data_IF_603133269383
#
_entry.id   IF_603133269383
#
_cell.length_a   1.000
_cell.length_b   1.000
_cell.length_c   1.000
_cell.angle_alpha   90.00
_cell.angle_beta   90.00
_cell.angle_gamma   90.00
#
_symmetry.space_group_name_H-M   'P 1'
#
loop_
_entity.id
_entity.type
_entity.pdbx_description
1 polymer ?
#
# COMPACT_ATOMS: atom_id res chain seq x y z
N UNK A 1 16.63 -8.22 16.43
CA UNK A 1 17.35 -9.46 17.41
C UNK A 1 17.72 -10.75 16.72
N UNK A 2 16.47 -11.23 15.97
CA UNK A 2 16.76 -12.49 15.35
C UNK A 2 17.91 -12.84 14.32
N UNK A 3 18.54 -11.51 13.63
CA UNK A 3 19.37 -11.56 12.20
C UNK A 3 20.11 -12.13 13.48
N UNK A 4 20.77 -11.20 14.84
CA UNK A 4 21.71 -10.76 14.90
C UNK A 4 21.92 -12.10 16.43
N UNK A 5 21.17 -13.26 16.51
CA UNK A 5 20.85 -14.31 16.95
C UNK A 5 21.80 -15.02 16.01
N UNK A 6 21.50 -15.24 14.83
CA UNK A 6 22.19 -16.01 13.31
C UNK A 6 23.17 -15.52 13.24
N UNK A 7 23.95 -14.23 13.25
CA UNK A 7 25.09 -13.54 13.21
C UNK A 7 26.60 -13.85 14.41
N UNK A 8 25.51 -13.84 15.69
CA UNK A 8 26.25 -14.34 17.13
C UNK A 8 26.48 -16.03 16.87
N UNK A 9 25.74 -16.71 16.79
CA UNK A 9 25.38 -18.36 16.84
C UNK A 9 26.66 -18.77 16.39
N UNK A 10 27.33 -18.42 14.90
CA UNK A 10 28.65 -18.85 14.42
C UNK A 10 29.29 -19.06 15.24
N UNK A 11 29.73 -17.62 16.51
CA UNK A 11 30.76 -17.92 17.04
C UNK A 11 30.43 -18.43 17.93
N UNK A 12 29.59 -18.59 18.75
CA UNK A 12 29.08 -19.49 20.20
C UNK A 12 30.04 -21.12 20.24
N UNK A 13 29.51 -21.49 18.59
CA UNK A 13 29.60 -22.85 18.17
C UNK A 13 31.42 -22.92 18.55
N UNK A 14 32.44 -22.36 19.01
CA UNK A 14 33.68 -22.04 19.34
C UNK A 14 34.33 -21.73 20.33
N UNK A 15 33.07 -21.70 21.44
CA UNK A 15 33.86 -21.12 23.18
C UNK A 15 33.27 -22.29 23.89
N UNK A 16 34.12 -23.24 23.83
CA UNK A 16 33.98 -24.32 25.45
C UNK A 16 33.15 -24.15 26.61
N UNK A 17 33.05 -22.70 26.56
CA UNK A 17 31.56 -22.68 27.70
C UNK A 17 30.58 -23.55 27.90
N UNK A 18 30.68 -24.54 28.41
CA UNK A 18 29.68 -25.52 29.19
C UNK A 18 28.19 -24.50 29.43
N UNK A 19 27.77 -24.11 30.04
CA UNK A 19 26.81 -23.13 30.54
C UNK A 19 26.14 -22.08 29.10
N UNK A 20 26.84 -21.59 28.24
CA UNK A 20 26.15 -21.15 27.04
C UNK A 20 25.64 -22.02 26.17
N UNK A 21 26.32 -23.32 25.53
CA UNK A 21 25.95 -24.84 25.04
C UNK A 21 24.42 -25.01 25.31
N UNK A 22 24.18 -25.01 26.72
CA UNK A 22 22.42 -25.23 27.19
C UNK A 22 21.66 -24.47 26.89
N UNK A 23 22.10 -23.05 26.48
CA UNK A 23 21.00 -22.07 26.09
C UNK A 23 20.87 -21.82 24.64
N UNK A 24 21.78 -22.98 23.87
CA UNK A 24 21.65 -23.13 22.43
C UNK A 24 20.17 -23.41 22.01
N UNK A 25 19.51 -22.96 21.11
CA UNK A 25 19.10 -23.72 20.62
C UNK A 25 18.85 -25.10 19.71
N UNK A 26 18.22 -25.73 19.74
CA UNK A 26 18.61 -27.19 19.12
C UNK A 26 18.02 -27.23 17.28
N UNK A 27 18.50 -27.89 16.71
CA UNK A 27 18.55 -27.71 14.84
C UNK A 27 17.35 -27.27 15.04
N UNK A 28 16.14 -28.20 15.12
CA UNK A 28 14.77 -27.43 14.92
C UNK A 28 14.44 -26.39 14.94
N UNK A 29 14.73 -26.56 16.59
CA UNK A 29 14.07 -24.93 17.03
C UNK A 29 14.83 -23.91 15.88
N UNK A 30 16.00 -24.11 16.29
CA UNK A 30 16.27 -23.07 15.13
C UNK A 30 15.96 -22.90 13.61
N UNK A 31 15.79 -23.87 12.55
CA UNK A 31 14.90 -24.23 11.63
C UNK A 31 13.68 -23.21 11.68
N UNK A 32 12.79 -23.56 12.89
CA UNK A 32 11.26 -23.12 12.89
C UNK A 32 11.61 -21.51 13.10
N UNK A 33 12.83 -21.32 13.95
CA UNK A 33 13.27 -19.40 14.19
C UNK A 33 13.01 -18.70 12.26
N UNK A 34 13.87 -19.40 12.06
CA UNK A 34 14.66 -19.65 10.46
C UNK A 34 13.39 -18.90 9.76
N UNK A 35 12.38 -20.11 9.72
CA UNK A 35 11.29 -19.61 9.10
C UNK A 35 10.61 -18.40 9.95
N UNK A 36 10.51 -18.36 11.17
CA UNK A 36 9.75 -17.07 11.37
C UNK A 36 10.74 -15.99 11.09
N UNK A 37 11.96 -15.57 11.17
CA UNK A 37 12.55 -14.60 10.36
C UNK A 37 12.45 -14.60 8.94
N UNK A 38 11.95 -15.43 8.20
CA UNK A 38 11.60 -14.82 6.37
C UNK A 38 10.71 -14.14 6.76
N UNK A 39 9.25 -14.89 7.59
CA UNK A 39 7.79 -14.43 7.94
C UNK A 39 8.04 -12.74 8.57
N UNK A 40 8.79 -12.25 9.53
CA UNK A 40 8.76 -11.11 10.20
C UNK A 40 9.51 -10.46 9.16
N UNK A 41 10.77 -10.78 8.32
CA UNK A 41 11.30 -9.63 6.96
C UNK A 41 10.19 -9.56 5.77
N UNK A 42 10.17 -10.21 5.88
CA UNK A 42 8.73 -9.74 4.61
C UNK A 42 7.60 -9.12 5.20
N UNK A 43 7.33 -9.16 6.79
CA UNK A 43 5.94 -8.15 7.07
C UNK A 43 7.13 -7.02 7.16
N UNK A 44 8.51 -6.59 7.46
CA UNK A 44 8.96 -5.57 8.03
C UNK A 44 9.13 -4.79 6.13
N UNK A 45 9.27 -5.45 5.18
CA UNK A 45 9.40 -4.89 4.53
C UNK A 45 7.76 -4.56 3.27
N UNK A 46 6.94 -4.91 3.80
CA UNK A 46 5.79 -4.70 3.36
C UNK A 46 5.31 -3.34 4.08
N UNK A 47 5.81 -3.79 5.21
CA UNK A 47 5.70 -2.23 6.34
C UNK A 47 6.59 -1.31 6.05
N UNK A 48 7.53 -1.20 5.37
CA UNK A 48 8.19 -0.16 4.77
C UNK A 48 7.88 0.62 3.37
N UNK A 49 7.55 -0.48 2.83
CA UNK A 49 6.53 -0.09 1.81
C UNK A 49 5.14 0.69 2.00
N UNK A 50 4.37 0.50 3.04
CA UNK A 50 3.26 1.02 3.63
C UNK A 50 3.74 2.63 4.32
N UNK A 51 4.96 2.83 4.15
CA UNK A 51 5.36 3.92 5.24
C UNK A 51 5.53 4.92 4.00
N UNK A 52 6.09 4.32 3.01
CA UNK A 52 6.25 5.20 1.72
C UNK A 52 5.33 6.05 1.17
N UNK A 53 5.72 6.40 -0.11
CA UNK A 53 4.29 7.07 -0.72
C UNK A 53 4.10 6.12 -1.45
N UNK A 54 2.77 5.68 -1.22
CA UNK A 54 2.20 4.50 -1.87
C UNK A 54 0.62 4.90 -2.33
N UNK A 55 -0.16 4.71 -3.54
CA UNK A 55 -1.21 4.96 -4.05
C UNK A 55 -1.93 3.89 -3.12
N UNK A 56 -3.27 4.44 -2.87
CA UNK A 56 -4.31 3.49 -2.53
C UNK A 56 -4.69 1.87 -2.99
N UNK A 57 -4.55 1.67 -4.55
CA UNK A 57 -4.98 0.54 -5.04
C UNK A 57 -3.39 -0.03 -4.85
N UNK A 58 -2.47 0.02 -4.94
CA UNK A 58 -1.45 -0.47 -4.49
C UNK A 58 -1.17 -1.26 -2.91
N UNK A 59 -1.99 -0.12 -2.06
CA UNK A 59 -2.23 -0.74 -0.59
C UNK A 59 -2.67 -1.68 -0.52
N UNK A 60 -4.04 -1.78 -1.73
CA UNK A 60 -4.72 -2.96 -1.39
C UNK A 60 -4.40 -4.35 -1.97
N UNK A 61 -3.40 -4.45 -2.79
CA UNK A 61 -3.06 -5.03 -3.44
C UNK A 61 -2.13 -6.15 -2.55
N UNK A 62 -1.26 -4.82 -1.29
CA UNK A 62 -0.48 -5.01 -0.77
C UNK A 62 -1.19 -5.99 0.83
N UNK A 63 -2.53 -5.50 0.81
CA UNK A 63 -3.09 -6.01 2.02
C UNK A 63 -3.61 -7.64 1.72
N UNK A 64 -4.33 -7.79 0.26
CA UNK A 64 -4.70 -9.17 -0.16
C UNK A 64 -3.57 -9.57 -0.48
N UNK A 65 -2.46 -9.53 -0.80
CA UNK A 65 -0.74 -10.47 -0.51
C UNK A 65 -1.03 -11.05 0.79
N UNK A 66 -1.04 -10.14 1.75
CA UNK A 66 -0.89 -10.58 3.76
C UNK A 66 -1.71 -11.37 3.39
N UNK A 67 -3.02 -11.13 2.95
CA UNK A 67 -4.30 -12.06 3.29
C UNK A 67 -3.78 -13.32 2.97
N UNK A 68 -3.47 -13.56 1.97
CA UNK A 68 -3.31 -14.52 1.33
C UNK A 68 -1.85 -15.56 1.68
N UNK A 69 -1.35 -14.86 2.71
CA UNK A 69 -0.27 -15.28 3.44
C UNK A 69 -0.38 -15.36 4.81
N UNK A 70 -1.58 -14.76 5.54
CA UNK A 70 -1.64 -14.98 6.65
C UNK A 70 -3.28 -14.66 6.58
N UNK A 71 -4.04 -15.64 6.35
CA UNK A 71 -5.50 -15.80 6.60
C UNK A 71 -5.93 -15.00 7.46
N UNK A 72 -6.14 -15.02 8.97
CA UNK A 72 -6.13 -14.17 10.42
C UNK A 72 -6.05 -12.82 9.93
N UNK A 73 -5.38 -12.06 9.57
CA UNK A 73 -5.32 -10.70 9.32
C UNK A 73 -6.26 -10.19 8.42
N UNK A 74 -7.28 -11.16 7.67
CA UNK A 74 -8.35 -10.86 6.74
C UNK A 74 -9.62 -10.11 8.01
N UNK A 75 -9.22 -10.38 9.22
CA UNK A 75 -9.78 -9.65 10.36
C UNK A 75 -9.68 -8.53 10.66
N UNK A 76 -8.71 -8.10 10.72
CA UNK A 76 -8.01 -6.19 10.27
C UNK A 76 -8.35 -5.61 8.66
N UNK A 77 -7.71 -6.17 8.03
CA UNK A 77 -7.49 -5.32 6.52
C UNK A 77 -8.14 -6.20 5.49
N UNK A 78 -8.97 -7.05 5.45
CA UNK A 78 -10.18 -7.06 4.66
C UNK A 78 -11.13 -5.90 3.99
N UNK A 79 -11.52 -6.03 3.15
CA UNK A 79 -12.94 -4.91 2.86
C UNK A 79 -14.17 -4.98 4.00
N UNK A 80 -13.89 -6.25 4.60
CA UNK A 80 -15.15 -6.73 5.27
C UNK A 80 -14.72 -6.53 6.94
N UNK A 81 -13.71 -5.90 7.04
CA UNK A 81 -13.03 -5.65 8.49
C UNK A 81 -13.90 -4.91 9.26
N UNK A 82 -14.11 -5.26 10.42
CA UNK A 82 -14.94 -3.85 11.46
C UNK A 82 -14.40 -2.95 11.49
N UNK A 83 -13.02 -2.81 10.99
CA UNK A 83 -12.08 -1.18 11.57
C UNK A 83 -12.70 -0.26 10.28
N UNK A 84 -13.24 -1.17 8.83
CA UNK A 84 -13.28 -0.33 7.65
C UNK A 84 -14.49 0.88 8.58
N UNK A 85 -14.35 2.31 8.55
CA UNK A 85 -15.97 2.71 8.28
C UNK A 85 -16.87 2.65 7.38
N UNK A 86 -16.37 2.68 6.41
CA UNK A 86 -17.50 2.79 5.58
C UNK A 86 -17.18 2.01 4.11
N UNK A 87 -17.53 0.45 4.09
CA UNK A 87 -17.17 -0.83 3.10
C UNK A 87 -17.43 -0.21 1.86
N UNK A 88 -18.85 0.45 1.49
CA UNK A 88 -19.48 0.89 -0.01
C UNK A 88 -18.57 1.66 -0.57
N UNK A 89 -17.92 2.55 0.47
CA UNK A 89 -16.82 3.79 -0.05
C UNK A 89 -15.57 2.91 -0.22
N UNK A 90 -14.95 2.01 0.28
CA UNK A 90 -13.46 1.66 0.07
C UNK A 90 -13.81 1.18 -0.93
N UNK A 91 -15.02 -0.01 -1.49
CA UNK A 91 -14.92 -0.72 -2.26
C UNK A 91 -15.37 -0.41 -3.47
N UNK A 92 -16.35 1.04 -3.68
CA UNK A 92 -16.49 2.05 -4.40
C UNK A 92 -15.27 2.69 -4.94
N UNK A 93 -14.04 3.01 -4.03
CA UNK A 93 -12.96 3.59 -4.66
C UNK A 93 -12.14 2.78 -5.34
N UNK A 94 -11.92 1.81 -4.87
CA UNK A 94 -11.12 0.29 -5.70
C UNK A 94 -11.34 0.04 -7.19
N UNK A 95 -12.66 0.23 -7.45
CA UNK A 95 -13.91 -0.17 -8.29
C UNK A 95 -13.01 1.41 -9.37
N UNK A 96 -13.48 2.48 -8.94
CA UNK A 96 -12.70 3.84 -9.63
C UNK A 96 -11.42 3.62 -10.25
N UNK A 97 -10.40 3.59 -8.93
CA UNK A 97 -9.38 3.52 -9.66
C UNK A 97 -8.80 2.10 -10.58
N UNK A 98 -9.36 1.05 -10.59
CA UNK A 98 -8.90 0.19 -11.24
C UNK A 98 -10.00 0.13 -12.81
N UNK A 99 -10.76 1.61 -12.99
CA UNK A 99 -11.62 1.85 -14.11
C UNK A 99 -12.63 1.01 -14.61
N UNK A 100 -13.26 0.36 -13.41
CA UNK A 100 -14.59 -0.51 -13.26
C UNK A 100 -15.78 0.74 -12.86
N UNK A 101 -15.57 1.60 -13.26
CA UNK A 101 -17.00 2.80 -12.86
C UNK A 101 -18.25 2.12 -12.87
N UNK A 102 -18.36 1.43 -14.09
CA UNK A 102 -19.61 0.60 -15.09
C UNK A 102 -19.85 -0.11 -14.03
N UNK A 103 -19.32 -0.42 -12.86
CA UNK A 103 -19.60 -1.79 -11.88
C UNK A 103 -19.71 -1.43 -10.71
N UNK A 104 -20.33 -0.02 -10.28
CA UNK A 104 -20.81 0.25 -9.38
C UNK A 104 -21.97 0.44 -8.85
N UNK A 105 -22.10 -0.24 -7.81
CA UNK A 105 -23.69 -0.41 -7.17
C UNK A 105 -24.15 1.22 -6.59
N UNK A 106 -25.26 1.51 -6.74
CA UNK A 106 -26.19 2.85 -6.23
C UNK A 106 -25.75 3.28 -4.83
N UNK A 107 -25.68 2.40 -4.14
CA UNK A 107 -25.43 2.30 -2.80
C UNK A 107 -23.40 2.51 -2.50
N UNK A 108 -22.48 2.30 -3.78
CA UNK A 108 -21.17 3.01 -3.63
C UNK A 108 -21.51 4.14 -4.36
N UNK A 109 -21.90 4.46 -5.32
CA UNK A 109 -21.86 5.78 -5.69
C UNK A 109 -22.68 6.61 -5.04
N UNK A 110 -23.37 6.60 -4.11
CA UNK A 110 -24.07 7.23 -2.85
C UNK A 110 -22.62 7.69 -2.01
N UNK A 111 -22.22 6.98 -1.37
CA UNK A 111 -20.89 6.60 -0.69
C UNK A 111 -19.86 7.57 -1.58
N UNK A 112 -19.09 7.06 -2.78
CA UNK A 112 -18.19 7.87 -3.61
C UNK A 112 -18.93 8.98 -4.04
N UNK A 113 -19.86 9.66 -4.01
CA UNK A 113 -20.56 10.77 -4.45
C UNK A 113 -19.74 11.67 -4.36
N UNK A 114 -19.33 12.00 -3.20
CA UNK A 114 -18.63 13.19 -2.97
C UNK A 114 -17.39 14.09 -3.40
N UNK A 115 -16.65 12.31 -3.46
CA UNK A 115 -15.40 12.32 -4.13
C UNK A 115 -15.82 12.59 -6.03
N UNK A 116 -16.71 11.72 -6.35
CA UNK A 116 -17.24 12.65 -7.57
C UNK A 116 -17.49 13.80 -7.74
N UNK A 117 -17.68 14.38 -6.90
CA UNK A 117 -18.81 16.20 -6.88
C UNK A 117 -17.07 16.81 -6.98
N UNK A 118 -16.06 16.44 -6.23
CA UNK A 118 -14.97 17.07 -6.18
C UNK A 118 -14.16 17.11 -7.98
N UNK A 119 -14.46 15.82 -8.46
CA UNK A 119 -13.41 14.98 -9.46
C UNK A 119 -14.30 16.29 -11.03
N UNK A 120 -15.48 15.75 -10.73
CA UNK A 120 -16.28 16.45 -11.59
C UNK A 120 -16.02 18.27 -11.69
N UNK A 121 -15.91 18.77 -10.71
CA UNK A 121 -15.62 20.16 -10.56
C UNK A 121 -14.32 20.66 -10.97
N UNK A 122 -13.39 19.89 -10.39
CA UNK A 122 -12.06 19.86 -11.47
C UNK A 122 -11.49 19.86 -12.45
N UNK A 123 -12.35 18.67 -13.27
CA UNK A 123 -12.81 18.39 -14.54
C UNK A 123 -13.45 19.66 -15.72
N UNK A 124 -14.39 20.28 -14.65
CA UNK A 124 -14.68 21.79 -15.78
C UNK A 124 -13.87 22.63 -15.18
N UNK A 125 -13.26 22.91 -14.14
CA UNK A 125 -12.39 23.67 -14.09
C UNK A 125 -10.81 23.35 -15.09
N UNK A 126 -10.10 22.37 -15.16
CA UNK A 126 -9.65 22.26 -16.46
C UNK A 126 -9.99 22.64 -17.32
N UNK A 127 -11.44 22.15 -18.15
CA UNK A 127 -11.90 22.48 -19.31
C UNK A 127 -11.78 23.97 -19.31
N UNK A 128 -12.63 25.06 -18.23
CA UNK A 128 -12.53 26.05 -18.13
C UNK A 128 -11.03 27.04 -18.48
N UNK A 129 -9.89 26.39 -17.43
CA UNK A 129 -8.84 26.80 -17.78
C UNK A 129 -8.17 26.86 -18.90
N UNK A 130 -8.52 25.71 -19.62
CA UNK A 130 -7.84 25.42 -20.87
C UNK A 130 -8.54 25.81 -22.48
N UNK A 131 -9.60 26.12 -21.99
CA UNK A 131 -10.51 27.38 -23.24
C UNK A 131 -10.03 28.85 -22.71
N UNK A 132 -9.87 28.89 -21.61
CA UNK A 132 -9.66 30.42 -21.26
C UNK A 132 -8.03 30.55 -21.72
N UNK A 133 -7.05 29.80 -21.68
CA UNK A 133 -6.10 29.62 -22.06
C UNK A 133 -6.33 29.59 -23.88
N UNK A 134 -6.96 28.92 -24.43
CA UNK A 134 -7.02 29.10 -25.55
C UNK A 134 -7.45 30.42 -26.20
N UNK A 135 -8.46 31.04 -25.50
CA UNK A 135 -9.47 32.33 -25.80
C UNK A 135 -8.86 33.56 -25.35
N UNK A 136 -7.97 33.37 -25.17
CA UNK A 136 -7.13 35.21 -24.23
C UNK A 136 -5.97 35.17 -25.67
N UNK A 137 -6.70 36.45 -26.78
CA UNK A 137 -5.54 36.83 -27.98
C UNK A 137 -4.22 37.77 -27.10
N UNK A 138 -4.24 37.87 -25.79
CA UNK A 138 -3.26 39.05 -25.42
C UNK A 138 -2.02 38.21 -24.87
N UNK A 139 -2.02 36.68 -24.70
CA UNK A 139 -0.69 36.34 -24.25
C UNK A 139 -0.29 34.89 -25.30
N UNK A 140 -0.37 35.70 -26.49
CA UNK A 140 0.51 34.50 -27.61
C UNK A 140 2.31 34.11 -27.40
N UNK A 141 2.95 34.90 -26.68
CA UNK A 141 4.21 35.01 -26.54
C UNK A 141 5.07 35.01 -24.97
N UNK A 142 3.83 33.99 -24.07
CA UNK A 142 4.60 33.60 -22.63
C UNK A 142 4.12 32.29 -23.17
N UNK A 143 5.58 31.46 -22.81
CA UNK A 143 6.13 30.23 -22.35
C UNK A 143 4.94 29.20 -21.58
N UNK A 144 3.56 28.69 -22.02
CA UNK A 144 3.02 28.12 -20.96
C UNK A 144 3.89 26.52 -20.42
N UNK A 145 4.17 26.85 -19.04
CA UNK A 145 5.06 25.42 -19.01
C UNK A 145 4.06 24.20 -19.61
N UNK A 146 4.89 23.42 -20.04
CA UNK A 146 4.10 21.89 -20.63
C UNK A 146 3.71 21.40 -19.27
N UNK A 147 2.42 21.55 -18.98
CA UNK A 147 1.94 20.33 -18.06
C UNK A 147 2.16 18.65 -19.02
N UNK A 148 3.55 18.29 -18.95
CA UNK A 148 3.63 17.32 -18.78
C UNK A 148 2.88 16.53 -17.80
N UNK A 149 1.56 15.74 -18.94
CA UNK A 149 0.62 15.25 -17.93
C UNK A 149 1.61 13.63 -17.69
N UNK A 150 3.12 13.62 -17.74
CA UNK A 150 3.85 12.43 -17.50
C UNK A 150 4.42 12.48 -15.79
N UNK A 151 3.37 13.62 -14.83
CA UNK A 151 3.91 13.41 -13.37
C UNK A 151 2.87 13.55 -12.24
N UNK A 152 1.89 12.60 -12.83
CA UNK A 152 0.84 12.29 -11.90
C UNK A 152 0.68 10.39 -12.05
N UNK A 153 1.77 9.75 -12.37
CA UNK A 153 1.82 8.29 -12.36
C UNK A 153 3.43 7.65 -11.99
N UNK A 154 3.60 8.69 -11.08
CA UNK A 154 4.94 7.58 -10.20
C UNK A 154 4.03 7.95 -8.86
#
# INVERSE_FOLDING_TARGET
>A
MVRRYFQVKEYLVNFDDTPLIVNILNAKENDDLQKLNVHLETFNSIKKALQGPIDCLTVRILFDEIISLYLCMSQYISIESNIVYSKDFESGIVKIMSGYEDNLSDVEVGATLQLLKISINNSYRLYQFRFRCINNPKKKNTFCPSTRIVDLLY
#
